data_IF_121349154933
#
_entry.id   IF_121349154933
#
_cell.length_a   1.000
_cell.length_b   1.000
_cell.length_c   1.000
_cell.angle_alpha   90.00
_cell.angle_beta   90.00
_cell.angle_gamma   90.00
#
_symmetry.space_group_name_H-M   'P 1'
#
loop_
_entity.id
_entity.type
_entity.pdbx_description
1 polymer ?
#
# COMPACT_ATOMS: atom_id res chain seq x y z
N UNK A 1 63.06 -5.51 36.91
CA UNK A 1 62.21 -5.15 37.60
C UNK A 1 61.50 -3.74 37.62
N UNK A 2 60.97 -3.37 36.23
CA UNK A 2 59.97 -2.48 36.38
C UNK A 2 58.73 -2.57 35.80
N UNK A 3 58.43 -1.64 36.28
CA UNK A 3 56.46 -2.37 36.69
C UNK A 3 55.66 -1.57 35.30
N UNK A 4 54.82 -2.31 34.71
CA UNK A 4 54.31 -2.48 33.79
C UNK A 4 53.35 -1.08 33.72
N UNK A 5 53.19 -0.90 32.86
CA UNK A 5 51.96 0.69 32.52
C UNK A 5 50.49 -0.16 31.98
N UNK A 6 49.27 0.87 33.23
CA UNK A 6 48.08 -0.04 32.55
C UNK A 6 47.61 0.48 31.37
N UNK A 7 46.84 -0.58 31.14
CA UNK A 7 45.99 -0.10 29.50
C UNK A 7 45.39 1.19 29.57
N UNK A 8 45.10 1.94 28.39
CA UNK A 8 44.17 2.97 28.38
C UNK A 8 42.91 2.44 28.53
N UNK A 9 41.94 3.30 29.27
CA UNK A 9 40.42 3.32 29.48
C UNK A 9 39.70 3.27 28.25
N UNK A 10 38.89 3.00 27.82
CA UNK A 10 38.20 3.15 26.40
C UNK A 10 37.39 5.02 26.53
N UNK A 11 37.67 5.67 25.80
CA UNK A 11 36.99 6.81 26.32
C UNK A 11 35.73 6.81 25.24
N UNK A 12 34.81 7.27 25.94
CA UNK A 12 33.47 7.66 26.02
C UNK A 12 32.91 7.73 25.03
N UNK A 13 32.37 6.85 23.84
CA UNK A 13 31.49 7.29 22.40
C UNK A 13 30.90 8.86 22.87
N UNK A 14 31.82 9.28 21.03
CA UNK A 14 30.66 10.57 21.49
C UNK A 14 29.22 10.55 21.46
N UNK A 15 28.38 11.60 21.99
CA UNK A 15 26.77 11.44 21.96
C UNK A 15 26.61 11.25 20.21
N UNK A 16 25.94 10.55 19.99
CA UNK A 16 24.79 10.52 18.57
C UNK A 16 24.57 12.58 18.57
N UNK A 17 24.24 12.94 17.60
CA UNK A 17 24.10 13.73 17.28
C UNK A 17 22.39 14.14 17.39
N UNK A 18 22.28 14.71 18.68
CA UNK A 18 21.49 15.64 19.35
C UNK A 18 20.12 15.82 18.18
N UNK A 19 18.65 15.31 18.31
CA UNK A 19 17.81 15.40 17.60
C UNK A 19 17.84 17.13 17.46
N UNK A 20 17.01 17.74 16.55
CA UNK A 20 17.23 19.23 16.28
C UNK A 20 15.91 19.67 17.36
N UNK A 21 15.75 20.54 17.73
CA UNK A 21 15.02 21.24 19.03
C UNK A 21 13.51 21.55 18.92
N UNK A 22 12.44 20.52 18.37
CA UNK A 22 11.24 20.58 19.25
C UNK A 22 10.61 20.70 17.51
N UNK A 23 10.51 19.76 16.45
CA UNK A 23 9.09 19.80 15.95
C UNK A 23 8.42 19.10 16.56
N UNK A 24 6.86 20.26 16.82
CA UNK A 24 6.07 20.49 18.31
C UNK A 24 5.73 18.64 18.06
N UNK A 25 5.23 18.18 18.89
CA UNK A 25 4.69 16.60 18.86
C UNK A 25 2.77 17.09 19.12
N UNK A 26 2.36 16.81 18.33
CA UNK A 26 0.67 17.37 18.24
C UNK A 26 0.05 16.71 19.61
N UNK A 27 -0.17 17.32 20.29
CA UNK A 27 -1.18 17.37 21.49
C UNK A 27 -2.75 16.79 21.19
N UNK A 28 -3.22 17.25 20.21
CA UNK A 28 -4.74 16.48 19.26
C UNK A 28 -4.21 16.75 18.14
N UNK A 29 -4.74 16.10 17.23
CA UNK A 29 -5.25 16.04 15.69
C UNK A 29 -6.62 16.49 15.43
N UNK A 30 -6.55 17.12 14.29
CA UNK A 30 -8.55 16.80 14.00
C UNK A 30 -8.10 16.48 12.52
N UNK A 31 -8.82 16.00 12.00
CA UNK A 31 -8.62 15.29 10.27
C UNK A 31 -9.62 16.05 9.58
N UNK A 32 -9.26 16.50 8.60
CA UNK A 32 -10.12 17.09 7.79
C UNK A 32 -9.87 16.41 6.23
N UNK A 33 -10.92 15.90 5.62
CA UNK A 33 -10.76 15.55 4.13
C UNK A 33 -11.49 16.85 3.30
N UNK A 34 -10.42 16.74 2.68
CA UNK A 34 -10.12 17.65 1.59
C UNK A 34 -10.60 17.37 0.16
N UNK A 35 -11.15 17.83 -0.73
CA UNK A 35 -12.32 17.48 -1.45
C UNK A 35 -12.35 18.43 -2.48
N UNK A 36 -13.42 18.63 -3.80
CA UNK A 36 -13.36 19.84 -4.55
C UNK A 36 -14.37 21.03 -4.05
N UNK A 37 -15.62 20.43 -3.22
CA UNK A 37 -16.14 20.97 -2.59
C UNK A 37 -15.32 21.80 -1.13
N UNK A 38 -14.45 21.01 -0.54
CA UNK A 38 -13.96 21.61 0.80
C UNK A 38 -12.47 21.83 0.10
N UNK A 39 -11.89 22.91 -0.45
CA UNK A 39 -10.71 22.76 -0.75
C UNK A 39 -9.55 23.50 0.51
N UNK A 40 -8.43 23.72 -0.01
CA UNK A 40 -7.46 24.39 1.16
C UNK A 40 -8.24 25.95 1.63
N UNK A 41 -8.58 26.58 0.82
CA UNK A 41 -9.53 28.12 1.07
C UNK A 41 -10.68 27.89 2.06
N UNK A 42 -11.23 26.82 1.84
CA UNK A 42 -12.50 26.57 2.69
C UNK A 42 -12.03 25.86 3.95
N UNK A 43 -10.65 25.05 4.02
CA UNK A 43 -10.05 24.71 5.22
C UNK A 43 -9.68 25.69 5.84
N UNK A 44 -9.23 26.76 5.79
CA UNK A 44 -8.42 27.88 5.81
C UNK A 44 -9.49 28.61 6.48
N UNK A 45 -10.38 28.94 6.11
CA UNK A 45 -11.61 29.56 6.48
C UNK A 45 -12.26 28.98 8.15
N UNK A 46 -11.96 27.59 8.23
CA UNK A 46 -12.25 27.12 9.27
C UNK A 46 -11.64 26.85 10.46
N UNK A 47 -10.03 27.23 10.29
CA UNK A 47 -9.19 27.31 11.09
C UNK A 47 -9.44 28.00 12.27
N UNK A 48 -9.82 29.50 12.83
CA UNK A 48 -10.49 30.04 13.81
C UNK A 48 -11.48 29.48 14.77
N UNK A 49 -12.28 28.28 13.75
CA UNK A 49 -13.10 27.42 14.69
C UNK A 49 -11.86 26.53 15.30
N UNK A 50 -11.71 25.27 14.09
CA UNK A 50 -10.63 24.59 14.91
C UNK A 50 -9.73 24.50 15.76
N UNK A 51 -9.06 25.92 15.86
CA UNK A 51 -8.10 26.55 17.05
C UNK A 51 -9.32 26.44 18.09
N UNK A 52 -10.17 27.15 18.20
CA UNK A 52 -11.20 27.18 19.54
C UNK A 52 -11.85 25.78 20.25
N UNK A 53 -11.57 24.77 19.73
CA UNK A 53 -12.00 23.70 19.85
C UNK A 53 -10.77 23.48 21.05
N UNK A 54 -9.38 23.66 20.93
CA UNK A 54 -8.23 23.56 21.34
C UNK A 54 -7.22 22.29 20.94
N UNK A 55 -7.51 22.23 19.80
CA UNK A 55 -6.47 21.39 18.97
C UNK A 55 -5.44 21.67 18.70
N UNK A 56 -3.67 20.84 18.42
CA UNK A 56 -3.08 21.22 17.64
C UNK A 56 -2.52 21.53 16.58
N UNK A 57 -3.26 20.33 15.78
CA UNK A 57 -2.79 20.45 14.63
C UNK A 57 -3.82 19.94 13.22
N UNK A 58 -3.99 20.42 12.30
CA UNK A 58 -4.98 19.63 11.72
C UNK A 58 -4.23 18.87 11.00
N UNK A 59 -5.04 17.84 10.60
CA UNK A 59 -4.29 16.18 9.91
C UNK A 59 -4.88 16.45 8.47
N UNK A 60 -4.38 16.78 7.41
CA UNK A 60 -4.97 16.95 5.94
C UNK A 60 -5.08 15.71 5.21
N UNK A 61 -6.02 14.85 4.88
CA UNK A 61 -6.03 14.09 3.58
C UNK A 61 -4.99 14.47 2.57
N UNK A 62 -4.31 13.60 1.53
CA UNK A 62 -3.53 13.52 0.77
C UNK A 62 -3.78 14.76 -0.25
N UNK A 63 -2.53 15.49 -0.51
CA UNK A 63 -2.56 16.66 -0.96
C UNK A 63 -1.97 16.83 -2.52
N UNK A 64 -1.47 15.77 -2.96
CA UNK A 64 -0.71 15.49 -3.95
C UNK A 64 -1.47 15.44 -5.60
N UNK A 65 -1.42 15.84 -6.36
CA UNK A 65 -2.61 15.67 -7.25
C UNK A 65 -2.89 14.29 -7.73
N UNK A 66 -4.21 14.42 -7.63
CA UNK A 66 -4.89 13.24 -7.82
C UNK A 66 -5.92 12.75 -9.15
N UNK A 67 -6.42 12.03 -9.00
CA UNK A 67 -7.44 12.24 -10.50
C UNK A 67 -8.63 13.07 -10.17
N UNK A 68 -8.73 13.75 -11.35
CA UNK A 68 -9.42 15.40 -11.48
C UNK A 68 -10.65 14.85 -10.73
N UNK A 69 -11.44 15.53 -9.63
CA UNK A 69 -12.78 15.13 -8.99
C UNK A 69 -12.81 14.91 -8.05
N UNK A 70 -11.37 13.70 -7.99
CA UNK A 70 -11.40 12.67 -6.27
C UNK A 70 -11.70 13.23 -5.10
N UNK A 71 -12.50 12.73 -4.67
CA UNK A 71 -13.11 13.47 -3.13
C UNK A 71 -12.08 13.01 -1.71
N UNK A 72 -11.14 11.93 -2.10
CA UNK A 72 -10.80 11.58 -1.32
C UNK A 72 -8.87 11.83 -1.37
N UNK A 73 -8.68 12.33 -2.37
CA UNK A 73 -7.17 12.59 -2.93
C UNK A 73 -5.69 10.97 -2.87
N UNK A 74 -6.41 9.62 -2.91
CA UNK A 74 -5.62 8.39 -2.37
C UNK A 74 -5.33 7.70 -4.30
N UNK A 75 -6.07 8.10 -4.62
CA UNK A 75 -5.83 8.31 -6.60
C UNK A 75 -4.76 9.00 -6.96
N UNK A 76 -3.58 9.15 -6.46
CA UNK A 76 -2.49 10.04 -6.83
C UNK A 76 -1.82 9.48 -8.59
N UNK A 77 -1.90 11.07 -9.38
CA UNK A 77 -1.45 10.51 -10.06
C UNK A 77 -0.40 11.76 -10.83
N UNK A 78 0.77 12.47 -9.95
CA UNK A 78 1.58 13.21 -10.03
C UNK A 78 2.47 13.90 -8.63
N UNK A 79 3.26 13.35 -8.06
CA UNK A 79 3.54 13.71 -7.08
C UNK A 79 4.67 14.91 -6.87
N UNK A 80 4.86 15.66 -8.38
CA UNK A 80 5.59 16.57 -8.36
C UNK A 80 4.81 18.31 -7.82
N UNK A 81 3.52 17.69 -7.71
CA UNK A 81 2.37 18.78 -7.33
C UNK A 81 1.35 18.59 -6.55
N UNK A 82 1.17 19.80 -5.91
CA UNK A 82 0.04 19.70 -5.09
C UNK A 82 -1.19 20.06 -5.85
N UNK A 83 -2.30 19.43 -5.04
CA UNK A 83 -3.28 19.70 -6.12
C UNK A 83 -3.99 20.39 -6.33
N UNK A 84 -4.00 20.80 -7.61
CA UNK A 84 -4.21 22.30 -8.42
C UNK A 84 -5.92 22.52 -7.97
N UNK A 85 -6.93 21.82 -8.24
CA UNK A 85 -8.55 21.83 -7.71
C UNK A 85 -8.63 21.80 -6.02
N UNK A 86 -7.73 21.84 -5.26
CA UNK A 86 -7.85 22.65 -4.33
C UNK A 86 -7.09 23.97 -3.91
N UNK A 87 -6.79 24.30 -4.83
CA UNK A 87 -6.36 25.68 -4.86
C UNK A 87 -4.40 25.76 -4.92
N UNK A 88 -4.13 24.40 -5.40
CA UNK A 88 -2.58 24.46 -5.58
C UNK A 88 -1.71 24.86 -4.18
N UNK A 89 -0.38 24.48 -4.53
CA UNK A 89 0.54 25.03 -3.84
C UNK A 89 0.36 26.43 -2.76
N UNK A 90 -0.31 27.48 -3.29
CA UNK A 90 -0.58 28.42 -2.91
C UNK A 90 -1.42 28.40 -2.19
N UNK A 91 -2.85 27.95 -2.28
CA UNK A 91 -3.54 27.19 -1.15
C UNK A 91 -3.30 27.10 -0.28
N UNK A 92 -2.13 25.88 -0.38
CA UNK A 92 -1.94 25.09 0.97
C UNK A 92 -0.94 25.83 1.70
N UNK A 93 -0.63 26.42 0.90
CA UNK A 93 0.81 27.73 1.72
C UNK A 93 0.10 28.79 2.69
N UNK A 94 -1.21 29.36 2.01
CA UNK A 94 -1.93 30.23 2.70
C UNK A 94 -3.13 29.63 4.13
N UNK A 95 -2.98 28.52 3.87
CA UNK A 95 -4.40 27.71 4.87
C UNK A 95 -2.79 27.55 6.15
N UNK A 96 -1.88 26.91 5.79
CA UNK A 96 -0.72 26.54 6.59
C UNK A 96 -0.19 28.19 7.75
N UNK A 97 -0.02 29.44 6.67
CA UNK A 97 0.12 30.27 7.27
C UNK A 97 -1.55 30.67 8.07
N UNK A 98 -2.34 30.42 8.01
CA UNK A 98 -3.52 30.78 8.48
C UNK A 98 -3.47 30.25 9.70
N UNK A 99 -3.28 28.78 9.86
CA UNK A 99 -3.05 27.89 10.76
C UNK A 99 -1.88 28.49 11.94
N UNK A 100 -0.80 28.58 11.50
CA UNK A 100 -0.08 29.14 12.50
C UNK A 100 0.05 30.70 12.78
N UNK A 101 -0.93 31.74 11.95
CA UNK A 101 -1.22 32.13 12.77
C UNK A 101 -2.44 32.34 13.90
N UNK A 102 -2.90 31.29 14.37
CA UNK A 102 -3.76 30.76 15.29
C UNK A 102 -3.02 29.47 16.11
N UNK A 103 -2.05 29.29 16.18
CA UNK A 103 -0.85 27.91 16.69
C UNK A 103 -1.56 26.99 16.41
N UNK A 104 -1.94 26.51 15.38
CA UNK A 104 -1.86 25.23 14.96
C UNK A 104 -0.83 24.96 13.60
N UNK A 105 -0.88 23.47 13.83
CA UNK A 105 0.51 22.65 12.73
C UNK A 105 -0.27 21.89 11.76
N UNK A 106 0.22 21.66 10.90
CA UNK A 106 -0.17 20.74 9.88
C UNK A 106 0.43 19.46 9.89
N UNK A 107 -0.69 18.09 9.49
CA UNK A 107 0.08 16.94 9.26
C UNK A 107 -0.43 16.45 8.02
N UNK A 108 0.19 16.11 7.15
CA UNK A 108 -0.10 15.74 5.77
C UNK A 108 -0.40 14.07 5.96
N UNK A 109 -1.40 13.85 4.98
CA UNK A 109 -1.64 11.97 4.73
C UNK A 109 -0.48 11.70 3.41
N UNK A 110 0.14 11.06 2.94
CA UNK A 110 1.08 10.76 2.08
C UNK A 110 0.41 9.23 1.69
N UNK A 111 0.77 8.75 0.14
CA UNK A 111 0.48 7.65 0.11
C UNK A 111 1.45 6.89 -1.09
N UNK A 112 2.49 6.62 -0.09
CA UNK A 112 3.74 6.10 -0.87
C UNK A 112 3.53 4.25 -1.61
N UNK A 113 2.27 3.79 -1.15
CA UNK A 113 2.80 2.50 -1.70
C UNK A 113 1.88 1.95 -3.10
N UNK A 114 0.94 3.12 -3.83
CA UNK A 114 0.41 3.23 -5.43
C UNK A 114 0.25 4.86 -6.02
N UNK A 115 0.08 4.36 -6.97
CA UNK A 115 -0.99 5.53 -7.76
C UNK A 115 -2.06 5.01 -8.75
N UNK A 116 -2.76 6.11 -9.12
CA UNK A 116 -3.67 5.74 -9.86
C UNK A 116 -3.41 5.22 -11.22
N UNK A 117 -4.13 4.14 -11.45
CA UNK A 117 -3.79 3.07 -12.65
C UNK A 117 -5.11 4.31 -14.30
N UNK A 118 -4.58 5.72 -14.26
CA UNK A 118 -5.23 6.42 -15.23
C UNK A 118 -4.32 6.98 -15.92
N UNK A 119 -4.05 6.36 -16.88
CA UNK A 119 -2.85 6.64 -17.97
C UNK A 119 -3.27 8.37 -18.90
N UNK A 120 -4.27 8.33 -18.82
CA UNK A 120 -4.46 10.23 -19.29
C UNK A 120 -4.03 11.05 -18.20
N UNK A 121 -4.23 10.55 -16.78
CA UNK A 121 -3.43 11.56 -16.21
C UNK A 121 -2.07 11.35 -15.24
N UNK A 122 -1.67 9.87 -15.22
CA UNK A 122 -0.59 9.56 -14.44
C UNK A 122 0.73 9.69 -16.05
N UNK A 123 1.13 10.43 -16.24
CA UNK A 123 2.67 10.95 -16.85
C UNK A 123 3.54 9.51 -16.79
N UNK A 124 4.12 9.24 -15.79
CA UNK A 124 4.71 7.76 -15.58
C UNK A 124 4.40 6.20 -16.02
N UNK A 125 3.14 6.34 -15.85
CA UNK A 125 2.26 5.15 -16.45
C UNK A 125 1.59 5.24 -17.99
N UNK A 126 1.61 6.54 -18.51
CA UNK A 126 1.63 7.02 -19.96
C UNK A 126 2.53 6.42 -20.86
N UNK A 127 3.76 6.77 -20.28
CA UNK A 127 5.57 5.82 -20.71
C UNK A 127 5.40 4.89 -20.82
N UNK A 128 5.23 4.59 -19.57
CA UNK A 128 5.34 2.92 -19.53
C UNK A 128 4.10 2.25 -20.52
N UNK A 129 3.09 2.82 -20.80
CA UNK A 129 2.34 1.79 -22.17
C UNK A 129 3.16 1.96 -22.95
N UNK A 130 3.40 3.32 -23.59
CA UNK A 130 3.95 3.56 -25.22
C UNK A 130 5.34 3.09 -25.32
N UNK A 131 6.09 2.84 -24.17
CA UNK A 131 7.60 2.26 -24.35
C UNK A 131 7.69 1.18 -23.85
N UNK A 132 6.99 0.69 -23.05
CA UNK A 132 6.59 -0.62 -22.68
C UNK A 132 7.82 -1.01 -21.64
N UNK A 133 8.66 -2.18 -21.23
CA UNK A 133 9.83 -2.42 -20.43
C UNK A 133 11.27 -1.64 -20.44
N UNK A 134 11.18 -0.73 -21.89
CA UNK A 134 12.20 -0.22 -21.89
C UNK A 134 12.34 1.76 -21.60
N UNK A 135 10.86 1.52 -21.21
CA UNK A 135 10.27 3.12 -20.27
C UNK A 135 11.20 3.56 -19.24
N UNK A 136 12.02 4.32 -18.76
CA UNK A 136 12.74 4.97 -17.84
C UNK A 136 11.44 4.85 -16.61
N UNK A 137 10.65 4.74 -17.03
CA UNK A 137 9.60 4.84 -15.33
C UNK A 137 8.98 3.26 -15.53
N UNK A 138 9.73 2.05 -16.05
CA UNK A 138 8.65 1.31 -15.98
C UNK A 138 9.58 0.52 -14.70
N UNK A 139 10.58 1.30 -14.08
CA UNK A 139 10.89 0.36 -12.71
C UNK A 139 9.61 0.98 -11.59
N UNK A 140 9.49 2.07 -11.95
CA UNK A 140 8.52 2.65 -11.29
C UNK A 140 7.73 1.84 -10.24
N UNK A 141 6.52 1.11 -11.43
CA UNK A 141 5.65 0.09 -11.15
C UNK A 141 5.87 -1.45 -10.76
N UNK A 142 5.08 -1.84 -9.90
CA UNK A 142 5.76 -3.58 -9.47
C UNK A 142 4.83 -4.23 -10.58
N UNK A 143 5.13 -4.74 -11.74
CA UNK A 143 4.91 -5.62 -12.99
C UNK A 143 5.37 -6.50 -13.50
N UNK A 144 4.61 -7.46 -13.03
CA UNK A 144 4.90 -8.83 -13.52
C UNK A 144 5.23 -9.09 -14.86
N UNK A 145 6.26 -8.52 -16.49
CA UNK A 145 6.05 -8.97 -17.08
C UNK A 145 6.26 -10.09 -18.10
N UNK A 146 6.95 -10.74 -17.19
CA UNK A 146 6.94 -12.34 -17.82
C UNK A 146 5.08 -12.78 -17.47
N UNK A 147 4.57 -12.83 -16.95
CA UNK A 147 2.99 -13.10 -16.94
C UNK A 147 2.17 -12.83 -18.26
N UNK A 148 2.42 -11.69 -18.83
CA UNK A 148 1.93 -11.30 -19.72
C UNK A 148 3.01 -11.25 -21.05
N UNK A 149 3.55 -11.89 -21.40
CA UNK A 149 4.76 -11.58 -22.51
C UNK A 149 5.58 -10.50 -22.71
N UNK A 150 5.36 -9.31 -21.90
CA UNK A 150 6.24 -8.05 -21.89
C UNK A 150 5.36 -7.10 -21.92
N UNK A 151 3.82 -7.50 -21.66
CA UNK A 151 2.29 -6.53 -21.62
C UNK A 151 1.77 -6.03 -20.32
N UNK A 152 1.27 -5.00 -20.40
CA UNK A 152 0.55 -5.09 -18.75
C UNK A 152 -0.90 -5.07 -19.29
N UNK A 153 -1.59 -6.12 -18.43
CA UNK A 153 -2.99 -6.43 -18.38
C UNK A 153 -3.69 -4.99 -17.86
N UNK A 154 -4.53 -4.87 -18.74
CA UNK A 154 -5.78 -3.49 -18.56
C UNK A 154 -7.13 -4.13 -18.37
N UNK A 155 -7.44 -3.77 -17.22
CA UNK A 155 -8.69 -4.73 -17.01
C UNK A 155 -10.08 -3.59 -17.14
N UNK A 156 -10.02 -2.56 -18.03
CA UNK A 156 -11.39 -1.89 -18.66
C UNK A 156 -12.41 -2.05 -19.82
N UNK A 157 -12.03 -3.03 -20.21
CA UNK A 157 -13.47 -3.68 -20.69
C UNK A 157 -14.81 -3.91 -20.42
N UNK A 158 -15.88 -3.20 -21.00
CA UNK A 158 -16.83 -3.81 -20.42
C UNK A 158 -17.41 -5.45 -20.38
N UNK A 159 -16.96 -5.69 -21.56
CA UNK A 159 -17.28 -7.08 -22.40
C UNK A 159 -16.22 -7.47 -22.68
N UNK A 160 -16.10 -9.05 -23.38
CA UNK A 160 -15.01 -9.60 -23.94
C UNK A 160 -14.40 -8.51 -25.09
N UNK A 161 -13.09 -8.09 -25.92
CA UNK A 161 -12.48 -7.71 -26.59
C UNK A 161 -13.17 -8.03 -28.03
N UNK A 162 -13.56 -8.78 -28.17
CA UNK A 162 -14.17 -9.13 -29.63
C UNK A 162 -15.86 -8.34 -29.43
N UNK A 163 -16.37 -8.23 -28.45
CA UNK A 163 -17.77 -8.08 -28.02
C UNK A 163 -17.86 -6.43 -28.41
N UNK A 164 -17.05 -6.07 -27.86
CA UNK A 164 -16.65 -4.50 -27.75
C UNK A 164 -15.69 -3.68 -28.74
N UNK A 165 -14.98 -4.44 -29.59
CA UNK A 165 -13.92 -3.66 -30.65
C UNK A 165 -15.00 -2.67 -30.99
N UNK A 166 -16.42 -2.57 -31.70
CA UNK A 166 -17.08 -1.25 -32.49
C UNK A 166 -16.63 -0.19 -31.19
N UNK A 167 -16.18 -0.33 -30.05
CA UNK A 167 -16.46 0.83 -29.24
C UNK A 167 -14.98 1.29 -29.32
N UNK A 168 -13.71 0.32 -29.60
CA UNK A 168 -12.19 0.77 -29.77
C UNK A 168 -12.55 2.02 -31.38
N UNK A 169 -11.65 2.63 -30.70
CA UNK A 169 -11.08 3.97 -31.80
C UNK A 169 -10.04 4.48 -32.10
N UNK A 170 -8.90 4.91 -32.95
CA UNK A 170 -7.80 5.31 -32.85
C UNK A 170 -7.92 6.83 -32.81
N UNK A 171 -7.60 7.88 -32.37
CA UNK A 171 -7.67 9.30 -32.74
C UNK A 171 -5.35 9.59 -32.40
N UNK A 172 -5.71 9.81 -33.66
CA UNK A 172 -4.03 10.38 -33.78
C UNK A 172 -3.13 8.75 -33.02
N UNK A 173 -2.75 9.29 -32.18
CA UNK A 173 -1.38 8.36 -31.36
C UNK A 173 -2.08 7.44 -30.53
N UNK A 174 -3.41 7.71 -29.68
CA UNK A 174 -4.44 7.42 -28.68
C UNK A 174 -5.04 6.37 -29.31
N UNK A 175 -5.46 5.25 -28.56
CA UNK A 175 -6.39 4.05 -28.29
C UNK A 175 -7.35 5.24 -27.35
N UNK A 176 -8.84 5.27 -27.56
CA UNK A 176 -9.85 5.15 -27.27
C UNK A 176 -10.86 4.70 -26.52
N UNK A 177 -11.54 4.16 -25.72
CA UNK A 177 -12.63 3.33 -25.02
C UNK A 177 -13.91 3.97 -24.00
N UNK A 178 -14.59 4.68 -24.61
CA UNK A 178 -15.18 6.08 -23.99
C UNK A 178 -14.31 6.60 -23.25
N UNK A 179 -14.54 7.07 -22.09
CA UNK A 179 -13.64 8.06 -21.18
C UNK A 179 -12.10 7.43 -21.31
N UNK A 180 -11.80 6.35 -21.97
CA UNK A 180 -10.30 5.98 -21.60
C UNK A 180 -9.63 6.35 -22.77
N UNK A 181 -8.22 6.48 -22.05
CA UNK A 181 -7.51 6.87 -23.66
C UNK A 181 -5.92 6.14 -22.80
N UNK A 182 -5.35 5.77 -24.13
CA UNK A 182 -4.48 4.84 -23.68
C UNK A 182 -3.34 5.11 -25.05
N UNK A 183 -1.91 5.49 -24.76
CA UNK A 183 -1.03 5.49 -25.89
C UNK A 183 -1.01 4.48 -26.76
N UNK A 184 -0.27 4.53 -28.03
CA UNK A 184 -0.25 4.03 -29.15
C UNK A 184 1.44 3.91 -28.93
N UNK A 185 2.10 2.56 -29.26
CA UNK A 185 3.25 1.87 -29.54
C UNK A 185 3.40 2.88 -30.46
N UNK A 186 4.90 3.46 -30.43
CA UNK A 186 5.87 4.11 -31.95
C UNK A 186 5.34 3.46 -33.26
N UNK A 187 4.84 3.82 -34.26
CA UNK A 187 4.97 2.89 -35.47
C UNK A 187 3.77 2.09 -35.74
N UNK A 188 2.82 2.06 -34.27
CA UNK A 188 1.38 0.85 -34.72
C UNK A 188 0.19 1.56 -35.24
N UNK A 189 0.01 3.10 -35.28
CA UNK A 189 -0.56 4.02 -35.46
C UNK A 189 -1.56 3.56 -36.70
N UNK A 190 -1.16 3.08 -38.07
CA UNK A 190 -1.36 2.53 -39.21
C UNK A 190 -2.03 1.06 -39.10
N UNK A 191 -1.66 0.29 -38.47
CA UNK A 191 -2.07 -0.77 -38.24
C UNK A 191 -3.89 -0.89 -37.69
N UNK A 192 -4.43 -2.21 -38.81
CA UNK A 192 -5.21 -2.62 -38.12
C UNK A 192 -5.99 -2.93 -37.05
N UNK A 193 -7.08 -2.40 -36.39
CA UNK A 193 -7.63 -2.33 -34.97
C UNK A 193 -7.13 -3.64 -34.51
N UNK A 194 -7.50 -5.14 -34.74
CA UNK A 194 -6.90 -6.47 -34.27
C UNK A 194 -5.38 -6.45 -34.10
N UNK A 195 -4.62 -6.14 -35.04
CA UNK A 195 -3.13 -5.99 -35.60
C UNK A 195 -2.61 -4.89 -34.28
N UNK A 196 -3.46 -3.61 -34.26
CA UNK A 196 -3.28 -2.81 -33.23
C UNK A 196 -3.30 -2.94 -32.31
N UNK A 197 -4.29 -3.70 -31.36
CA UNK A 197 -4.34 -4.26 -30.19
C UNK A 197 -2.79 -5.16 -29.46
N UNK A 198 -2.99 -6.28 -31.08
CA UNK A 198 -1.68 -7.03 -30.37
C UNK A 198 -0.49 -6.48 -30.48
N UNK A 199 -0.27 -5.24 -31.36
CA UNK A 199 1.22 -4.76 -31.05
C UNK A 199 1.64 -4.36 -29.82
N UNK A 200 0.83 -3.88 -29.19
CA UNK A 200 0.79 -2.20 -28.31
C UNK A 200 1.51 -3.49 -26.83
N UNK A 201 1.98 -2.36 -25.89
CA UNK A 201 3.18 -2.82 -24.63
C UNK A 201 1.59 -3.45 -23.97
N UNK A 202 0.35 -3.37 -23.83
CA UNK A 202 -0.69 -3.48 -23.17
C UNK A 202 -1.77 -3.85 -23.97
N UNK A 203 -2.61 -4.64 -22.82
CA UNK A 203 -3.68 -5.66 -23.30
C UNK A 203 -4.97 -4.71 -22.89
N UNK A 204 -6.07 -4.49 -22.97
CA UNK A 204 -6.75 -3.84 -22.70
C UNK A 204 -7.81 -4.84 -23.04
N UNK A 205 -8.53 -5.56 -21.67
CA UNK A 205 -9.40 -6.86 -21.63
C UNK A 205 -10.25 -6.32 -20.60
N UNK A 206 -11.11 -7.76 -20.46
CA UNK A 206 -12.44 -7.28 -19.90
C UNK A 206 -12.21 -7.71 -18.42
N UNK A 207 -12.86 -6.50 -17.84
CA UNK A 207 -12.59 -5.83 -16.15
C UNK A 207 -12.48 -7.14 -15.09
N UNK A 208 -13.18 -8.57 -15.70
CA UNK A 208 -13.01 -9.27 -14.82
C UNK A 208 -12.04 -10.39 -14.59
N UNK A 209 -11.18 -10.12 -15.77
CA UNK A 209 -10.05 -10.46 -15.98
C UNK A 209 -9.11 -10.09 -14.93
N UNK A 210 -8.99 -9.24 -14.79
CA UNK A 210 -8.32 -8.51 -12.97
C UNK A 210 -8.22 -9.14 -12.18
N UNK A 211 -9.31 -10.39 -11.48
CA UNK A 211 -9.14 -11.12 -10.43
C UNK A 211 -8.25 -12.36 -11.03
N UNK A 212 -7.73 -12.73 -12.10
CA UNK A 212 -7.01 -14.34 -12.19
C UNK A 212 -6.15 -13.70 -13.07
N UNK A 213 -5.64 -12.92 -14.00
CA UNK A 213 -5.12 -12.58 -15.05
C UNK A 213 -4.00 -11.62 -14.51
N UNK A 214 -4.19 -10.54 -13.85
CA UNK A 214 -3.77 -9.18 -13.59
C UNK A 214 -1.97 -9.22 -13.23
N UNK A 215 -1.26 -8.72 -14.21
CA UNK A 215 0.52 -8.84 -13.57
C UNK A 215 0.92 -7.44 -13.48
N UNK A 216 0.15 -6.82 -12.80
CA UNK A 216 1.05 -5.52 -11.48
C UNK A 216 0.07 -5.58 -10.45
N UNK A 217 1.22 -4.98 -9.33
CA UNK A 217 0.94 -5.49 -7.68
C UNK A 217 -0.19 -4.12 -7.75
N UNK A 218 -1.30 -4.29 -7.14
CA UNK A 218 -2.13 -3.19 -6.51
C UNK A 218 -2.32 -2.92 -5.42
N UNK A 219 -3.46 -1.79 -5.06
CA UNK A 219 -3.86 -1.62 -3.73
C UNK A 219 -5.11 -2.95 -3.45
N UNK A 220 -5.25 -3.48 -2.57
CA UNK A 220 -5.80 -4.73 -2.17
C UNK A 220 -6.43 -5.02 -3.44
N UNK A 221 -8.11 -5.34 -3.87
CA UNK A 221 -8.77 -5.78 -4.92
C UNK A 221 -8.99 -4.69 -5.76
N UNK A 222 -8.22 -3.43 -5.77
CA UNK A 222 -8.76 -2.23 -6.69
C UNK A 222 -7.71 -1.97 -7.97
N UNK A 223 -7.87 -2.36 -9.02
CA UNK A 223 -7.63 -2.38 -10.75
C UNK A 223 -6.91 -1.12 -11.23
N UNK A 224 -7.64 -0.11 -10.34
CA UNK A 224 -7.65 1.57 -10.80
C UNK A 224 -6.58 2.19 -9.94
N UNK A 225 -5.39 0.96 -8.85
CA UNK A 225 -5.15 1.68 -8.48
C UNK A 225 -3.31 0.41 -8.67
N UNK A 226 -2.32 1.25 -9.19
CA UNK A 226 -1.05 0.34 -9.37
C UNK A 226 -0.22 0.49 -8.32
N UNK A 227 0.48 -0.80 -7.80
CA UNK A 227 1.47 -0.43 -6.91
C UNK A 227 3.06 0.48 -7.47
N UNK A 228 3.79 1.27 -6.37
CA UNK A 228 4.54 2.04 -7.09
C UNK A 228 5.91 1.48 -5.81
N UNK A 229 7.00 1.28 -6.79
CA UNK A 229 8.19 0.36 -5.93
C UNK A 229 8.85 1.41 -5.50
N UNK A 230 8.77 2.00 -4.38
CA UNK A 230 9.23 2.61 -3.36
C UNK A 230 10.23 2.74 -2.31
N UNK A 231 10.61 1.31 -2.65
CA UNK A 231 12.06 0.57 -2.10
C UNK A 231 13.49 1.29 -3.00
N UNK A 232 12.86 1.61 -4.29
CA UNK A 232 13.76 2.30 -5.19
C UNK A 232 14.24 3.54 -4.69
N UNK A 233 15.49 3.52 -4.54
CA UNK A 233 16.03 5.04 -4.10
C UNK A 233 15.42 6.05 -4.76
N UNK A 234 15.40 6.12 -6.09
CA UNK A 234 15.00 7.03 -7.50
C UNK A 234 13.78 7.73 -7.27
N UNK A 235 13.12 5.91 -7.15
CA UNK A 235 11.03 6.19 -7.36
C UNK A 235 10.75 7.09 -5.52
N UNK A 236 11.36 6.96 -4.53
CA UNK A 236 11.18 7.23 -3.55
C UNK A 236 11.63 8.98 -3.90
N UNK A 237 12.93 9.78 -3.70
CA UNK A 237 12.71 10.72 -4.23
C UNK A 237 12.46 11.50 -5.35
N UNK A 238 11.75 10.92 -6.19
CA UNK A 238 10.37 11.44 -7.40
C UNK A 238 9.16 11.86 -6.61
N UNK A 239 9.05 10.73 -5.88
CA UNK A 239 7.85 10.41 -5.18
C UNK A 239 7.57 11.03 -3.93
N UNK A 240 8.89 11.72 -3.24
CA UNK A 240 8.45 12.36 -1.98
C UNK A 240 9.23 13.55 -2.43
N UNK A 241 9.70 14.23 -3.07
CA UNK A 241 10.45 15.61 -3.02
C UNK A 241 9.85 16.66 -3.13
N UNK A 242 8.36 16.81 -3.44
CA UNK A 242 7.72 17.65 -2.83
C UNK A 242 6.67 17.85 -1.50
N UNK A 243 6.76 16.57 -0.70
CA UNK A 243 6.51 16.69 0.86
C UNK A 243 7.60 17.06 1.54
N UNK A 244 8.47 16.41 1.24
CA UNK A 244 10.04 16.82 1.88
C UNK A 244 10.25 17.91 2.05
N UNK A 245 10.20 19.01 0.62
CA UNK A 245 10.15 20.08 -0.34
C UNK A 245 9.51 20.84 1.69
N UNK A 246 8.12 20.62 1.40
CA UNK A 246 6.88 21.96 1.95
C UNK A 246 7.26 21.23 3.43
N UNK A 247 7.49 19.84 4.07
CA UNK A 247 8.17 20.02 5.24
C UNK A 247 9.28 20.59 5.85
N UNK A 248 10.54 20.50 5.39
CA UNK A 248 11.70 21.92 5.24
C UNK A 248 11.46 23.01 5.28
N UNK A 249 10.52 23.90 4.64
CA UNK A 249 10.26 25.02 3.93
C UNK A 249 8.75 25.10 5.22
N UNK A 250 8.53 24.28 6.19
CA UNK A 250 7.72 24.38 7.22
C UNK A 250 6.38 24.73 7.27
N UNK A 251 6.24 24.48 5.99
CA UNK A 251 4.94 24.24 5.39
C UNK A 251 3.61 23.38 5.94
N UNK A 252 4.42 22.45 6.13
CA UNK A 252 3.99 21.14 7.39
C UNK A 252 4.62 20.76 8.03
N UNK A 253 4.17 19.99 8.97
CA UNK A 253 5.04 19.88 10.64
C UNK A 253 5.21 18.35 10.63
N UNK A 254 4.09 17.77 10.36
CA UNK A 254 4.80 15.91 10.26
C UNK A 254 3.79 15.22 9.23
N UNK A 255 4.05 13.91 9.60
CA UNK A 255 3.20 13.06 8.19
C UNK A 255 2.27 11.99 9.09
N UNK A 256 1.69 11.91 7.98
CA UNK A 256 0.91 10.44 8.09
C UNK A 256 0.74 9.58 7.24
N UNK A 257 1.46 8.10 7.23
CA UNK A 257 1.83 7.51 5.49
C UNK A 257 0.58 6.35 5.68
N UNK A 258 0.07 6.71 4.62
CA UNK A 258 -1.02 5.61 3.89
C UNK A 258 -0.29 4.37 3.90
N UNK A 259 -0.75 3.21 4.67
CA UNK A 259 -0.80 1.53 4.31
C UNK A 259 0.63 1.36 3.71
N UNK A 260 1.40 1.62 5.23
CA UNK A 260 2.91 0.80 4.84
C UNK A 260 2.68 -0.67 4.75
N UNK A 261 2.14 -1.43 5.05
CA UNK A 261 1.91 -2.90 5.01
C UNK A 261 1.57 -3.13 3.79
N UNK A 262 1.32 -2.59 2.24
CA UNK A 262 1.23 -2.45 1.23
C UNK A 262 3.04 -2.28 0.53
N UNK A 263 4.05 -1.84 1.36
CA UNK A 263 5.42 -1.84 0.89
C UNK A 263 6.33 -2.70 0.89
N UNK A 264 7.17 -2.83 -0.25
CA UNK A 264 8.24 -3.94 -0.43
C UNK A 264 8.89 -4.49 1.22
N UNK A 265 9.34 -3.08 1.36
CA UNK A 265 10.42 -2.84 2.28
C UNK A 265 9.99 -2.22 3.73
N UNK A 266 8.91 -2.16 4.20
CA UNK A 266 8.71 -0.90 5.38
C UNK A 266 9.30 -0.35 6.32
N UNK A 267 10.61 -1.20 6.99
CA UNK A 267 11.59 -1.00 7.66
C UNK A 267 12.44 0.54 6.90
N UNK A 268 13.07 -0.25 5.91
CA UNK A 268 14.13 0.61 4.70
C UNK A 268 13.59 2.17 4.47
N UNK A 269 11.98 1.79 4.05
CA UNK A 269 11.68 3.05 3.36
C UNK A 269 11.44 3.99 4.64
N UNK A 270 11.09 3.36 5.93
CA UNK A 270 10.39 4.77 7.50
C UNK A 270 11.84 4.93 7.81
N UNK A 271 12.92 4.07 7.82
CA UNK A 271 13.91 4.52 7.94
C UNK A 271 14.44 5.71 6.90
N UNK A 272 14.52 5.64 5.96
CA UNK A 272 15.14 6.94 4.59
C UNK A 272 14.36 8.23 4.71
N UNK A 273 12.56 7.92 4.92
CA UNK A 273 11.70 8.53 5.47
C UNK A 273 12.11 9.84 6.68
N UNK A 274 12.45 8.55 7.41
CA UNK A 274 13.10 9.73 8.95
C UNK A 274 14.30 10.40 8.95
N UNK A 275 15.13 9.57 7.90
CA UNK A 275 16.01 10.74 7.60
C UNK A 275 16.04 11.92 6.65
N UNK A 276 15.23 11.69 5.81
CA UNK A 276 14.78 12.54 4.55
C UNK A 276 13.65 13.65 5.47
N UNK A 277 12.78 13.33 6.45
CA UNK A 277 12.39 14.44 6.87
C UNK A 277 13.16 15.34 8.11
N UNK A 278 14.02 14.82 8.54
CA UNK A 278 14.79 15.44 9.62
C UNK A 278 13.92 14.89 11.33
N UNK A 279 13.70 13.84 11.14
CA UNK A 279 12.74 13.26 12.02
C UNK A 279 11.56 13.70 12.59
N UNK A 280 10.62 14.19 11.46
CA UNK A 280 9.57 14.86 11.80
C UNK A 280 8.45 13.97 12.25
N UNK A 281 7.20 14.79 13.48
CA UNK A 281 6.49 13.48 13.76
C UNK A 281 5.74 12.84 12.11
N UNK A 282 5.79 11.62 12.62
CA UNK A 282 5.04 10.37 11.65
C UNK A 282 4.67 9.28 12.22
N UNK A 283 3.33 9.35 11.98
CA UNK A 283 2.21 8.36 12.12
C UNK A 283 1.98 7.41 10.85
N UNK A 284 2.10 6.19 11.17
CA UNK A 284 1.62 4.99 10.08
C UNK A 284 -0.11 4.60 10.20
N UNK A 285 -0.50 4.22 8.86
CA UNK A 285 -2.14 2.97 8.98
C UNK A 285 -1.31 1.83 9.25
N UNK A 286 -1.00 1.71 10.31
CA UNK A 286 -0.97 -0.11 10.82
C UNK A 286 -2.07 -0.44 11.84
N UNK A 287 -2.46 -1.84 11.37
CA UNK A 287 -3.44 -2.25 11.91
C UNK A 287 -2.82 -3.55 12.76
N UNK A 288 -2.77 -3.07 14.15
CA UNK A 288 -2.38 -4.40 15.17
C UNK A 288 -3.20 -5.79 15.74
N UNK A 289 -2.91 -6.94 15.37
CA UNK A 289 -3.63 -8.21 15.44
C UNK A 289 -3.44 -7.76 17.59
N UNK A 290 -4.57 -8.73 18.23
CA UNK A 290 -4.20 -8.52 19.83
C UNK A 290 -2.68 -9.16 20.20
N UNK A 291 -1.96 -8.25 21.02
CA UNK A 291 -0.62 -8.55 21.12
C UNK A 291 0.19 -8.46 20.51
N UNK A 292 -0.49 -8.15 19.42
CA UNK A 292 1.35 -7.41 18.24
C UNK A 292 1.47 -6.26 19.07
N UNK A 293 2.85 -6.13 18.34
CA UNK A 293 3.63 -4.52 18.66
C UNK A 293 3.88 -4.00 16.93
N UNK A 294 4.13 -2.69 17.65
CA UNK A 294 5.03 -2.11 16.14
C UNK A 294 6.05 -1.98 16.39
N UNK A 295 6.78 -2.56 14.99
CA UNK A 295 8.43 -3.14 14.92
C UNK A 295 9.22 -1.91 15.55
N UNK A 296 9.25 -2.07 16.35
CA UNK A 296 10.87 -2.04 17.33
C UNK A 296 11.59 -1.11 16.47
N UNK A 297 12.07 -1.18 15.24
CA UNK A 297 12.89 -0.63 14.49
C UNK A 297 12.09 0.65 13.61
N UNK A 298 10.97 1.20 13.79
CA UNK A 298 9.97 1.82 12.76
C UNK A 298 10.46 3.16 13.45
N UNK A 299 11.07 4.19 12.70
CA UNK A 299 11.03 5.52 13.10
C UNK A 299 9.85 6.42 13.28
N UNK A 300 8.71 5.82 14.03
CA UNK A 300 7.77 6.67 13.77
C UNK A 300 7.07 6.88 15.14
N UNK A 301 6.33 7.65 15.52
CA UNK A 301 5.31 8.25 16.71
C UNK A 301 3.87 7.23 17.27
N UNK A 302 3.88 6.47 16.17
CA UNK A 302 3.09 5.29 16.48
C UNK A 302 2.04 5.02 15.28
N UNK A 303 0.92 4.24 15.35
CA UNK A 303 -0.31 4.38 14.82
C UNK A 303 -0.77 5.37 14.53
N UNK A 304 -1.74 4.75 13.54
CA UNK A 304 -3.15 6.12 13.64
C UNK A 304 -4.50 5.64 14.60
N UNK A 305 -4.12 4.80 15.55
CA UNK A 305 -5.26 4.15 17.18
C UNK A 305 -6.25 3.50 16.67
N UNK A 306 -5.94 3.09 16.15
CA UNK A 306 -7.05 1.62 15.86
C UNK A 306 -7.19 0.77 16.99
N UNK A 307 -5.65 0.46 17.29
CA UNK A 307 -5.01 -0.19 18.57
C UNK A 307 -5.97 0.40 19.94
N UNK A 308 -6.26 1.85 19.72
CA UNK A 308 -6.25 2.52 21.08
C UNK A 308 -7.99 2.52 21.14
N UNK A 309 -8.55 2.60 19.74
CA UNK A 309 -10.08 2.41 19.77
C UNK A 309 -10.64 1.47 19.83
N UNK A 310 -9.79 0.05 19.54
CA UNK A 310 -10.40 -1.47 19.92
C UNK A 310 -10.41 -1.36 21.30
N UNK A 311 -9.17 -0.56 22.60
CA UNK A 311 -9.28 -0.70 24.00
C UNK A 311 -10.46 0.13 24.44
N UNK A 312 -10.79 0.95 23.96
CA UNK A 312 -11.28 1.95 24.45
C UNK A 312 -12.92 1.68 24.02
N UNK A 313 -13.03 0.80 22.75
CA UNK A 313 -14.62 -0.04 23.06
C UNK A 313 -14.90 -1.08 23.83
N UNK A 314 -13.90 -1.66 24.08
CA UNK A 314 -14.27 -2.82 24.92
C UNK A 314 -14.44 -2.84 26.20
N UNK A 315 -13.65 -1.16 27.12
CA UNK A 315 -14.39 -0.66 27.98
C UNK A 315 -16.08 -0.80 27.93
N UNK A 316 -16.87 -1.12 27.04
CA UNK A 316 -18.36 -0.33 26.47
C UNK A 316 -19.29 -1.87 26.44
N UNK A 317 -18.31 -2.90 26.29
CA UNK A 317 -18.97 -4.01 26.35
C UNK A 317 -19.21 -5.02 27.33
N UNK A 318 -20.47 -5.21 27.27
CA UNK A 318 -20.82 -5.74 28.49
C UNK A 318 -20.39 -7.67 28.09
N UNK A 319 -19.26 -8.40 29.10
CA UNK A 319 -19.06 -9.70 28.65
C UNK A 319 -20.08 -10.11 28.56
N UNK A 320 -21.41 -10.22 29.50
CA UNK A 320 -22.79 -11.06 30.00
C UNK A 320 -23.34 -10.52 28.75
N UNK A 321 -23.80 -9.35 28.52
CA UNK A 321 -24.27 -9.28 27.40
C UNK A 321 -24.13 -9.77 25.96
N UNK A 322 -22.73 -9.53 25.91
CA UNK A 322 -22.29 -10.18 24.65
C UNK A 322 -22.69 -11.63 24.38
N UNK A 323 -22.88 -12.50 25.41
CA UNK A 323 -23.01 -13.75 25.20
C UNK A 323 -24.66 -14.14 24.88
N UNK A 324 -25.36 -13.17 25.81
CA UNK A 324 -26.96 -13.53 25.64
C UNK A 324 -27.06 -13.37 24.18
N UNK A 325 -26.21 -12.08 23.58
CA UNK A 325 -26.24 -11.28 22.06
C UNK A 325 -26.30 -12.29 20.90
N UNK A 326 -24.97 -13.51 21.19
CA UNK A 326 -24.25 -14.52 20.05
C UNK A 326 -25.67 -15.43 20.59
N UNK A 327 -25.78 -15.89 21.92
CA UNK A 327 -26.79 -17.34 22.17
C UNK A 327 -27.89 -16.54 21.17
N UNK A 328 -28.43 -15.36 21.01
CA UNK A 328 -30.29 -15.42 20.71
C UNK A 328 -29.70 -14.94 19.24
N UNK A 329 -28.37 -14.49 18.51
CA UNK A 329 -27.93 -14.82 17.23
C UNK A 329 -27.70 -16.47 16.42
N UNK A 330 -27.34 -17.22 17.41
CA UNK A 330 -27.31 -18.58 17.00
C UNK A 330 -28.45 -19.63 16.98
N UNK A 331 -29.17 -18.97 17.94
CA UNK A 331 -30.27 -19.71 17.71
C UNK A 331 -31.46 -19.26 16.66
N UNK A 332 -31.65 -18.05 16.17
CA UNK A 332 -32.22 -16.84 15.71
C UNK A 332 -32.33 -17.47 13.93
N UNK A 333 -30.71 -17.17 13.57
CA UNK A 333 -30.26 -17.47 12.39
C UNK A 333 -29.78 -18.60 12.20
N UNK A 334 -29.00 -19.61 13.02
CA UNK A 334 -28.70 -21.19 12.84
C UNK A 334 -27.64 -21.27 11.62
N UNK A 335 -26.43 -20.10 12.32
CA UNK A 335 -25.43 -20.16 11.23
C UNK A 335 -24.42 -21.32 11.08
N UNK A 336 -24.22 -21.89 9.76
CA UNK A 336 -23.11 -23.09 9.91
C UNK A 336 -21.99 -22.55 10.48
N UNK A 337 -20.98 -23.43 10.61
CA UNK A 337 -19.73 -23.15 11.93
C UNK A 337 -19.36 -22.13 11.03
N UNK A 338 -18.84 -21.91 9.69
CA UNK A 338 -17.72 -21.22 9.19
C UNK A 338 -18.83 -20.19 8.35
N UNK A 339 -19.79 -20.06 8.73
CA UNK A 339 -21.04 -18.74 7.97
C UNK A 339 -21.37 -18.20 9.24
N UNK A 340 -20.60 -17.87 10.37
CA UNK A 340 -20.73 -17.06 11.37
C UNK A 340 -20.93 -17.92 12.99
N UNK A 341 -21.02 -19.34 12.69
CA UNK A 341 -21.33 -20.07 13.82
C UNK A 341 -20.46 -20.04 15.00
N UNK A 342 -19.08 -20.31 14.48
CA UNK A 342 -18.03 -20.01 14.78
C UNK A 342 -16.67 -19.28 14.46
N UNK A 343 -16.24 -18.09 14.77
CA UNK A 343 -15.52 -16.92 14.33
C UNK A 343 -14.22 -17.15 13.35
N UNK A 344 -13.60 -18.05 14.40
CA UNK A 344 -12.19 -18.65 13.80
C UNK A 344 -12.16 -19.39 12.22
N UNK A 345 -13.41 -20.39 12.28
CA UNK A 345 -13.94 -20.87 10.68
C UNK A 345 -14.57 -20.11 9.89
N UNK A 346 -15.13 -19.04 10.09
CA UNK A 346 -15.71 -17.81 9.06
C UNK A 346 -14.44 -17.23 8.42
N UNK A 347 -14.14 -16.60 9.78
CA UNK A 347 -12.43 -16.11 8.87
C UNK A 347 -11.57 -17.07 7.86
N UNK A 348 -11.59 -17.80 8.34
CA UNK A 348 -11.08 -19.18 7.25
C UNK A 348 -11.16 -19.16 5.96
N UNK A 349 -12.47 -19.36 6.60
CA UNK A 349 -13.64 -19.60 5.01
C UNK A 349 -13.15 -18.39 4.25
N UNK A 350 -13.32 -16.88 4.53
CA UNK A 350 -13.34 -15.81 4.05
C UNK A 350 -12.03 -15.50 3.48
N UNK A 351 -11.05 -16.01 4.05
CA UNK A 351 -9.56 -16.07 3.69
C UNK A 351 -9.07 -17.19 3.15
N UNK A 352 -9.82 -17.79 2.51
CA UNK A 352 -9.90 -19.14 1.18
C UNK A 352 -10.55 -18.41 -0.07
N UNK A 353 -11.66 -17.70 0.06
CA UNK A 353 -12.44 -16.93 -0.61
C UNK A 353 -11.98 -15.81 -1.48
N UNK A 354 -11.66 -14.76 -0.54
CA UNK A 354 -10.41 -14.00 -1.12
C UNK A 354 -9.23 -14.36 -2.07
N UNK A 355 -8.24 -15.16 -1.05
CA UNK A 355 -7.18 -15.78 -1.66
C UNK A 355 -7.25 -16.80 -3.22
N UNK A 356 -8.61 -17.31 -3.22
CA UNK A 356 -8.87 -18.09 -4.22
C UNK A 356 -9.56 -17.87 -5.66
N UNK A 357 -10.33 -16.50 -5.33
CA UNK A 357 -11.29 -15.59 -6.40
C UNK A 357 -10.88 -13.98 -6.67
N UNK A 358 -11.01 -13.20 -5.36
CA UNK A 358 -10.52 -11.80 -5.30
C UNK A 358 -8.84 -11.70 -5.64
N UNK A 359 -8.02 -12.03 -4.97
CA UNK A 359 -6.30 -11.98 -4.91
C UNK A 359 -5.92 -13.72 -5.91
N UNK A 360 -6.37 -14.28 -6.64
CA UNK A 360 -6.06 -15.29 -7.78
C UNK A 360 -4.65 -15.20 -7.87
N UNK A 361 -4.45 -13.86 -8.54
CA UNK A 361 -3.37 -13.42 -9.64
C UNK A 361 -2.62 -13.07 -8.59
N UNK A 362 -2.66 -12.80 -7.69
CA UNK A 362 -1.69 -12.17 -6.68
C UNK A 362 -1.30 -13.90 -6.10
N UNK A 363 -1.79 -14.55 -5.43
CA UNK A 363 -1.37 -15.69 -4.94
C UNK A 363 -0.48 -17.04 -6.37
N UNK A 364 -1.14 -16.65 -7.75
CA UNK A 364 -0.19 -16.96 -8.41
C UNK A 364 0.80 -16.39 -9.56
N UNK A 365 1.23 -14.93 -8.70
CA UNK A 365 2.41 -14.07 -9.01
C UNK A 365 2.90 -14.78 -7.50
N UNK A 366 3.23 -15.16 -6.35
CA UNK A 366 3.54 -15.63 -5.22
C UNK A 366 4.17 -16.99 -5.49
N UNK A 367 2.89 -18.16 -5.93
CA UNK A 367 3.75 -19.20 -6.66
C UNK A 367 5.18 -19.52 -7.48
N UNK A 368 5.24 -18.54 -8.64
CA UNK A 368 6.00 -18.13 -9.38
C UNK A 368 7.08 -17.95 -9.05
N UNK A 369 7.37 -16.71 -7.77
CA UNK A 369 8.09 -16.35 -7.00
C UNK A 369 9.00 -17.48 -6.51
N UNK A 370 7.86 -18.33 -5.62
CA UNK A 370 8.43 -19.49 -4.69
C UNK A 370 9.11 -20.51 -5.58
N UNK A 371 8.79 -20.95 -6.34
CA UNK A 371 8.79 -22.05 -7.68
C UNK A 371 10.28 -21.16 -8.27
N UNK A 372 10.43 -20.45 -8.31
CA UNK A 372 11.88 -19.30 -9.13
C UNK A 372 13.04 -19.39 -8.18
N UNK A 373 12.13 -19.26 -6.49
CA UNK A 373 13.69 -19.53 -5.48
C UNK A 373 13.59 -21.08 -5.08
N UNK A 374 12.76 -21.70 -4.94
CA UNK A 374 13.15 -23.22 -5.03
C UNK A 374 14.11 -23.57 -6.09
N UNK A 375 13.35 -23.25 -7.69
CA UNK A 375 14.74 -23.67 -8.92
C UNK A 375 16.04 -23.44 -8.50
N UNK A 376 16.20 -22.12 -8.05
CA UNK A 376 17.50 -21.74 -8.13
C UNK A 376 18.58 -21.61 -6.56
N UNK A 377 17.72 -22.65 -5.73
CA UNK A 377 18.40 -23.13 -3.90
C UNK A 377 19.74 -23.45 -4.30
N UNK A 378 20.40 -22.71 -3.46
CA UNK A 378 22.32 -23.69 -3.11
C UNK A 378 21.48 -25.48 -2.96
N UNK A 379 20.15 -24.94 -1.86
CA UNK A 379 20.61 -27.01 -1.37
C UNK A 379 19.54 -27.09 -2.02
N UNK A 380 20.18 -28.00 -2.19
CA UNK A 380 19.32 -29.15 -3.70
C UNK A 380 17.81 -29.95 -2.79
N UNK A 381 17.60 -30.24 -1.72
CA UNK A 381 16.41 -30.46 -1.23
C UNK A 381 15.07 -29.36 -1.51
N UNK A 382 15.48 -28.26 -1.74
CA UNK A 382 14.73 -27.47 -1.68
C UNK A 382 14.30 -27.49 -3.42
N UNK A 383 14.43 -28.10 -4.64
CA UNK A 383 14.45 -28.17 -5.53
C UNK A 383 13.14 -29.30 -5.63
N UNK A 384 12.96 -29.17 -7.13
CA UNK A 384 12.07 -30.15 -7.46
C UNK A 384 10.60 -29.86 -6.68
N UNK A 385 10.09 -29.00 -6.35
CA UNK A 385 9.10 -28.64 -5.62
C UNK A 385 8.18 -28.09 -6.87
N UNK A 386 7.05 -29.08 -6.78
CA UNK A 386 5.45 -28.90 -8.15
C UNK A 386 4.71 -27.66 -7.49
N UNK A 387 4.70 -26.97 -8.78
CA UNK A 387 3.89 -25.46 -8.57
C UNK A 387 2.79 -25.64 -7.89
N UNK A 388 2.00 -26.63 -8.42
CA UNK A 388 0.06 -27.01 -7.55
C UNK A 388 0.48 -26.98 -5.93
N UNK A 389 2.06 -27.60 -5.40
CA UNK A 389 2.20 -27.76 -3.89
C UNK A 389 2.52 -26.55 -3.58
N UNK A 390 3.84 -25.84 -3.88
CA UNK A 390 4.07 -24.63 -3.31
C UNK A 390 2.87 -23.54 -3.43
N UNK A 391 1.90 -23.59 -4.36
CA UNK A 391 0.60 -22.80 -4.15
C UNK A 391 -0.21 -23.50 -3.17
N UNK A 392 -0.54 -24.40 -2.80
CA UNK A 392 -1.81 -25.17 -1.61
C UNK A 392 -0.62 -24.62 -0.71
N UNK A 393 0.72 -24.92 -0.13
CA UNK A 393 1.63 -24.41 0.51
C UNK A 393 1.49 -23.16 1.15
N UNK A 394 1.21 -21.84 0.08
CA UNK A 394 1.41 -20.22 0.35
C UNK A 394 0.12 -20.33 0.57
N UNK A 395 -1.10 -20.97 0.24
CA UNK A 395 -2.43 -20.57 0.64
C UNK A 395 -2.58 -20.54 1.99
N UNK A 396 -2.56 -22.39 2.26
CA UNK A 396 -2.40 -23.09 3.78
C UNK A 396 -1.46 -22.06 4.91
N UNK A 397 -0.18 -21.48 4.71
CA UNK A 397 0.41 -20.66 5.55
C UNK A 397 -0.85 -19.32 5.72
N UNK A 398 -0.76 -18.67 3.95
CA UNK A 398 -1.34 -17.17 4.25
C UNK A 398 -3.20 -17.18 4.80
N UNK A 399 -3.86 -18.45 5.17
CA UNK A 399 -5.00 -17.98 5.57
C UNK A 399 -5.01 -18.73 7.29
N UNK A 400 -3.39 -18.81 7.90
CA UNK A 400 -3.62 -18.94 8.64
C UNK A 400 -2.48 -18.19 9.49
N UNK A 401 -2.49 -17.12 9.21
CA UNK A 401 -1.77 -15.90 9.25
C UNK A 401 -2.85 -15.05 10.46
N UNK A 402 -1.85 -14.72 11.96
CA UNK A 402 -2.70 -13.87 12.39
C UNK A 402 -2.17 -12.28 12.50
N UNK A 403 -1.44 -12.02 11.84
CA UNK A 403 -1.57 -10.61 11.94
C UNK A 403 -1.15 -10.24 10.52
N UNK A 404 -1.16 -9.41 9.87
CA UNK A 404 -1.45 -8.67 8.85
C UNK A 404 -0.16 -8.92 7.71
N UNK A 405 1.17 -8.90 8.42
CA UNK A 405 2.12 -9.36 7.56
C UNK A 405 3.27 -9.95 8.71
N UNK A 406 4.44 -10.22 8.03
CA UNK A 406 5.67 -10.34 8.82
C UNK A 406 6.43 -8.78 8.17
N UNK A 407 7.71 -8.66 8.81
CA UNK A 407 8.83 -8.08 8.62
C UNK A 407 10.10 -8.31 8.74
N UNK A 408 10.96 -7.81 8.18
CA UNK A 408 12.43 -8.57 7.68
C UNK A 408 13.13 -7.93 9.21
N UNK A 409 12.49 -7.19 9.73
CA UNK A 409 13.11 -6.75 11.10
C UNK A 409 12.88 -7.82 12.40
N UNK A 410 11.84 -8.12 11.81
CA UNK A 410 11.09 -9.24 12.72
C UNK A 410 10.82 -10.36 12.69
N UNK A 411 11.24 -11.88 13.33
CA UNK A 411 11.42 -12.73 13.68
C UNK A 411 10.57 -13.73 12.82
N UNK A 412 10.37 -14.01 11.82
CA UNK A 412 9.22 -14.87 10.52
C UNK A 412 8.66 -15.95 11.31
N UNK A 413 9.29 -16.42 12.15
CA UNK A 413 8.65 -17.67 12.88
C UNK A 413 7.66 -17.52 14.01
N UNK A 414 7.35 -15.95 13.97
CA UNK A 414 6.82 -15.39 15.12
C UNK A 414 5.59 -15.14 14.63
N UNK A 415 5.43 -15.22 13.26
CA UNK A 415 4.08 -14.72 12.00
C UNK A 415 3.65 -15.65 11.39
N UNK A 416 4.75 -16.76 11.19
CA UNK A 416 4.67 -18.37 10.79
C UNK A 416 5.03 -18.99 11.68
N UNK A 417 3.91 -19.53 12.04
CA UNK A 417 4.22 -20.75 13.45
C UNK A 417 4.27 -21.92 12.97
N UNK A 418 5.31 -22.57 13.62
CA UNK A 418 5.02 -24.01 13.15
C UNK A 418 4.57 -24.92 13.70
N UNK A 419 3.10 -24.27 14.53
CA UNK A 419 2.02 -25.01 14.47
C UNK A 419 1.18 -24.18 13.53
N UNK A 420 1.13 -23.35 12.76
CA UNK A 420 0.27 -22.72 11.92
C UNK A 420 0.87 -23.86 10.77
N UNK A 421 2.30 -24.11 10.40
CA UNK A 421 2.96 -25.14 9.24
C UNK A 421 2.76 -26.53 9.82
N UNK A 422 2.59 -26.91 10.60
CA UNK A 422 2.14 -28.08 11.06
C UNK A 422 0.74 -28.10 10.75
N UNK A 423 -0.55 -27.84 10.41
CA UNK A 423 -1.35 -27.61 10.11
C UNK A 423 -2.04 -27.64 8.72
N UNK A 424 -0.65 -26.56 8.34
CA UNK A 424 -0.86 -26.11 6.63
C UNK A 424 -0.45 -27.86 6.15
N UNK A 425 1.01 -28.42 6.55
CA UNK A 425 0.94 -29.79 6.15
C UNK A 425 -0.07 -30.67 5.94
N UNK A 426 -1.09 -30.56 6.68
CA UNK A 426 -1.94 -31.54 7.10
C UNK A 426 -3.28 -31.54 5.84
N UNK A 427 -2.98 -30.93 5.00
CA UNK A 427 -4.15 -30.44 3.48
C UNK A 427 -3.15 -31.86 2.69
N UNK A 428 -1.57 -31.80 2.81
CA UNK A 428 -0.98 -33.05 1.80
C UNK A 428 -1.57 -34.38 2.26
N UNK A 429 -2.37 -34.89 1.65
CA UNK A 429 -2.52 -36.52 1.11
C UNK A 429 -0.89 -37.60 1.30
N UNK A 430 0.12 -36.64 0.23
CA UNK A 430 1.19 -37.60 0.85
C UNK A 430 2.06 -36.40 1.29
N UNK A 431 2.83 -37.13 2.54
CA UNK A 431 4.01 -36.59 3.27
C UNK A 431 5.13 -35.78 3.02
N UNK A 432 5.40 -36.45 1.27
CA UNK A 432 6.43 -36.28 0.58
C UNK A 432 5.97 -34.85 -0.17
N UNK A 433 5.05 -34.77 -0.57
CA UNK A 433 4.66 -33.25 -0.64
C UNK A 433 4.54 -31.71 0.06
N UNK A 434 3.83 -32.20 1.36
CA UNK A 434 3.81 -31.50 2.52
C UNK A 434 5.16 -30.84 2.48
N UNK A 435 6.17 -31.25 2.02
CA UNK A 435 7.74 -30.99 2.23
C UNK A 435 7.63 -29.35 1.24
N UNK A 436 6.43 -29.08 1.09
CA UNK A 436 6.61 -27.79 0.31
C UNK A 436 6.05 -26.57 1.33
N UNK A 437 5.87 -26.87 2.71
CA UNK A 437 5.80 -26.18 3.50
C UNK A 437 6.79 -26.31 4.50
#
# INVERSE_FOLDING_TARGET
MTPERPDPVPSPASPAPAAPPWAPVPSATYRLQLQPDFPFGAAAAAVPYLASLGVSHLHLSPVLEAVPGSPHGYDVVDHARVRAELGGEEGLRALSRTAREHGLGLVVDIVPNHMAMSPRHNHPLWEVLREGPGSPYARWFDIDWQAQDGRVLLPVLGGPVGEVLGDLRVDGDVLRYHEHAFPLRDGTADLPLPRLLDAQWYRPVWWRLARTELNYRRFFSISELIGVRVEDPEVFEATHGTVLRLLREGVVDGLRVDHPDGLADPDAYLERLHEASGGRWTVVEKILADGERLPAAWQVAGTTGYDALRHVDGLFADPAGYGQLLDEYRRFSGPGPDRGGDWAATVRRAAYEVLGHELAAELDRLTRVAHRLCATAPDLALRDRAPWALRTALRELLVRMEVYRPYASVDAATVVTEEAAAEARLVFAVPEEAGAV
#
